data_IF_210082683477
#
_entry.id   IF_210082683477
#
_cell.length_a   1.000
_cell.length_b   1.000
_cell.length_c   1.000
_cell.angle_alpha   90.00
_cell.angle_beta   90.00
_cell.angle_gamma   90.00
#
_symmetry.space_group_name_H-M   'P 1'
#
loop_
_entity.id
_entity.type
_entity.pdbx_description
1 polymer ?
#
# COMPACT_ATOMS: atom_id res chain seq x y z
N UNK A 1 -14.65 13.83 6.87
CA UNK A 1 -14.49 13.65 6.56
C UNK A 1 -13.52 13.77 5.63
N UNK A 2 -13.46 13.78 5.73
CA UNK A 2 -12.69 13.86 5.02
C UNK A 2 -12.71 13.44 3.98
N UNK A 3 -13.12 13.53 4.08
CA UNK A 3 -13.40 13.28 3.12
C UNK A 3 -13.17 13.35 1.96
N UNK A 4 -13.22 13.50 1.95
CA UNK A 4 -13.05 13.81 1.00
C UNK A 4 -12.41 13.72 0.77
N UNK A 5 -12.07 13.67 0.62
CA UNK A 5 -11.32 14.38 -0.46
C UNK A 5 -11.13 14.04 -0.61
N UNK A 6 -11.16 14.57 -1.18
CA UNK A 6 -11.17 13.97 -2.22
C UNK A 6 -10.83 13.70 -2.61
N UNK A 7 -10.26 14.00 -2.56
CA UNK A 7 -9.60 13.07 -3.08
C UNK A 7 -9.75 13.04 -3.56
N UNK A 8 -10.23 12.86 -3.30
CA UNK A 8 -10.55 12.56 -3.53
C UNK A 8 -9.97 12.78 -4.69
N UNK A 9 -10.56 13.34 -4.69
CA UNK A 9 -9.94 13.92 -5.55
C UNK A 9 -9.58 13.35 -6.63
N UNK A 10 -10.20 12.23 -6.82
CA UNK A 10 -9.67 11.13 -8.03
C UNK A 10 -8.34 11.33 -8.48
N UNK A 11 -7.33 10.82 -7.28
CA UNK A 11 -6.08 11.19 -7.62
C UNK A 11 -5.97 10.22 -8.48
N UNK A 12 -4.80 10.40 -9.58
CA UNK A 12 -4.74 9.47 -10.88
C UNK A 12 -4.02 8.21 -9.80
N UNK A 13 -3.34 8.49 -8.50
CA UNK A 13 -2.29 7.46 -7.92
C UNK A 13 -3.32 6.28 -7.56
N UNK A 14 -4.67 6.56 -7.34
CA UNK A 14 -6.10 5.38 -6.65
C UNK A 14 -6.01 5.23 -7.51
N UNK A 15 -5.89 5.10 -9.15
CA UNK A 15 -6.25 4.18 -10.10
C UNK A 15 -5.41 3.66 -10.38
N UNK A 16 -4.05 3.74 -9.66
CA UNK A 16 -3.15 3.13 -10.53
C UNK A 16 -2.68 1.71 -9.70
N UNK A 17 -3.41 1.94 -8.24
CA UNK A 17 -3.85 0.59 -7.83
C UNK A 17 -4.61 0.13 -7.33
N UNK A 18 -5.48 -0.37 -8.41
CA UNK A 18 -6.90 -0.68 -7.82
C UNK A 18 -7.19 -1.70 -6.47
N UNK A 19 -8.00 -1.41 -5.58
CA UNK A 19 -8.65 -1.76 -4.45
C UNK A 19 -8.68 -3.53 -4.77
N UNK A 20 -9.37 -3.92 -5.92
CA UNK A 20 -9.90 -5.10 -5.76
C UNK A 20 -8.95 -6.14 -6.24
N UNK A 21 -7.76 -5.73 -7.07
CA UNK A 21 -6.49 -6.55 -7.19
C UNK A 21 -5.74 -6.51 -5.92
N UNK A 22 -5.42 -5.45 -5.28
CA UNK A 22 -5.09 -5.94 -3.99
C UNK A 22 -5.30 -7.17 -2.99
N UNK A 23 -6.62 -7.01 -3.09
CA UNK A 23 -7.81 -7.85 -2.54
C UNK A 23 -7.40 -8.80 -2.55
N UNK A 24 -7.37 -9.28 -4.11
CA UNK A 24 -7.40 -10.64 -4.66
C UNK A 24 -6.21 -11.50 -4.51
N UNK A 25 -5.03 -10.59 -3.66
CA UNK A 25 -3.69 -11.06 -3.27
C UNK A 25 -3.59 -11.90 -1.84
N UNK A 26 -5.24 -12.12 -0.94
CA UNK A 26 -5.09 -12.68 0.05
C UNK A 26 -4.45 -11.98 1.21
N UNK A 27 -4.60 -10.60 1.08
CA UNK A 27 -3.61 -9.75 2.00
C UNK A 27 -4.84 -9.21 3.21
N UNK A 28 -4.17 -9.80 4.23
CA UNK A 28 -4.97 -8.95 5.29
C UNK A 28 -5.24 -7.11 5.12
N UNK A 29 -5.83 -6.75 6.07
CA UNK A 29 -6.41 -5.72 5.87
C UNK A 29 -5.68 -4.37 5.91
N UNK A 30 -4.53 -4.54 7.05
CA UNK A 30 -3.96 -3.65 7.64
C UNK A 30 -2.56 -3.77 6.21
N UNK A 31 -2.27 -5.15 5.45
CA UNK A 31 -1.98 -5.29 4.40
C UNK A 31 -1.85 -4.52 2.97
N UNK A 32 -3.53 -4.64 2.95
CA UNK A 32 -3.90 -3.89 2.27
C UNK A 32 -3.67 -2.60 2.01
N UNK A 33 -3.68 -2.21 3.59
CA UNK A 33 -3.91 -0.49 3.34
C UNK A 33 -2.16 -0.21 3.33
N UNK A 34 -1.10 -0.86 3.59
CA UNK A 34 -0.20 -0.31 3.13
C UNK A 34 0.63 -0.76 2.12
N UNK A 35 -0.30 -1.78 1.17
CA UNK A 35 0.09 -1.94 -0.57
C UNK A 35 -0.97 -0.55 -1.24
N UNK A 36 -1.69 -0.24 -0.83
CA UNK A 36 -2.16 1.40 -1.21
C UNK A 36 -1.47 2.51 -1.25
N UNK A 37 -1.02 2.03 0.41
CA UNK A 37 0.04 3.46 0.68
C UNK A 37 1.31 3.60 -0.68
N UNK A 38 1.80 1.95 -0.76
CA UNK A 38 3.20 2.11 -1.33
C UNK A 38 2.88 2.60 -2.75
N UNK A 39 1.42 1.84 -3.19
CA UNK A 39 0.90 2.20 -4.50
C UNK A 39 1.02 4.19 -4.90
N UNK A 40 0.78 4.38 -4.11
CA UNK A 40 0.74 6.11 -3.81
C UNK A 40 1.81 6.64 -3.69
N UNK A 41 3.38 5.63 -3.59
CA UNK A 41 4.52 6.71 -3.64
C UNK A 41 5.01 7.10 -2.05
N UNK A 42 4.31 6.67 -1.31
CA UNK A 42 4.54 6.97 0.23
C UNK A 42 6.02 5.81 0.92
N UNK A 43 6.55 7.04 1.45
CA UNK A 43 7.70 6.46 2.07
C UNK A 43 7.69 5.50 3.49
N UNK A 44 8.39 4.50 3.84
CA UNK A 44 7.92 3.57 5.17
C UNK A 44 7.74 4.16 6.56
N UNK A 45 8.53 6.04 6.60
CA UNK A 45 8.57 6.80 7.48
C UNK A 45 6.84 7.42 7.45
N UNK A 46 6.43 7.76 5.92
CA UNK A 46 5.16 8.37 5.61
C UNK A 46 4.22 7.49 6.19
N UNK A 47 3.67 6.23 5.60
CA UNK A 47 2.99 4.91 6.14
C UNK A 47 3.11 4.61 7.60
N UNK A 48 4.11 4.98 8.56
CA UNK A 48 4.22 4.93 9.97
C UNK A 48 3.63 6.07 10.27
N UNK A 49 3.88 7.08 9.74
CA UNK A 49 2.83 8.64 10.67
C UNK A 49 1.63 8.38 10.28
N UNK A 50 1.25 7.94 9.13
CA UNK A 50 -0.25 7.87 8.46
C UNK A 50 -0.99 6.61 9.44
N UNK A 51 -0.28 5.56 9.36
CA UNK A 51 -0.91 4.34 10.41
C UNK A 51 -0.96 4.65 11.86
N UNK A 52 0.67 6.02 12.35
CA UNK A 52 0.20 5.52 13.66
C UNK A 52 1.29 4.97 14.38
N UNK A 53 2.31 4.17 13.53
CA UNK A 53 3.18 2.95 14.20
C UNK A 53 4.56 3.11 13.80
N UNK A 54 5.39 2.54 14.27
CA UNK A 54 6.69 2.79 14.12
C UNK A 54 7.23 2.48 13.17
N UNK A 55 8.37 2.85 12.16
CA UNK A 55 8.96 2.57 10.95
C UNK A 55 9.27 1.31 10.77
N UNK A 56 9.87 0.77 12.30
CA UNK A 56 10.45 -0.75 12.44
C UNK A 56 8.84 -1.57 11.98
N UNK A 57 8.05 -1.13 12.77
CA UNK A 57 6.86 -2.61 12.43
C UNK A 57 6.81 -2.23 10.93
N UNK A 58 6.52 -0.67 9.96
CA UNK A 58 6.37 -0.44 9.20
C UNK A 58 7.24 -2.36 7.94
N UNK A 59 8.48 -1.45 8.50
CA UNK A 59 9.49 -2.68 7.87
C UNK A 59 9.24 -4.02 7.92
N UNK A 60 8.53 -4.71 9.01
CA UNK A 60 8.48 -5.85 9.41
C UNK A 60 6.93 -6.30 8.25
N UNK A 61 5.94 -5.04 8.66
CA UNK A 61 4.74 -5.77 8.15
C UNK A 61 5.45 -5.45 6.29
N UNK A 62 5.82 -4.55 5.91
CA UNK A 62 6.22 -4.72 4.53
C UNK A 62 7.06 -6.02 3.80
N UNK A 63 7.73 -6.29 4.40
CA UNK A 63 8.24 -7.76 4.24
C UNK A 63 7.62 -9.20 4.25
N UNK A 64 6.63 -8.67 4.82
CA UNK A 64 5.85 -9.83 4.89
C UNK A 64 5.04 -9.97 3.92
N UNK A 65 4.71 -8.78 3.71
CA UNK A 65 3.69 -8.31 2.52
C UNK A 65 4.27 -8.65 0.98
N UNK A 66 5.92 -8.49 1.11
CA UNK A 66 6.91 -8.81 0.02
C UNK A 66 6.41 -10.37 -0.28
N UNK A 67 6.79 -11.11 0.70
CA UNK A 67 6.27 -12.84 1.29
C UNK A 67 5.02 -13.68 0.19
N UNK A 68 4.19 -12.74 0.65
CA UNK A 68 3.01 -12.74 0.43
C UNK A 68 2.72 -13.00 -1.09
N UNK A 69 3.15 -11.93 -1.94
CA UNK A 69 3.12 -11.80 -3.20
C UNK A 69 4.50 -12.32 -3.52
N UNK A 70 5.27 -12.62 -3.32
CA UNK A 70 6.46 -13.21 -4.16
C UNK A 70 7.05 -12.18 -4.80
N UNK A 71 7.29 -10.79 -4.15
CA UNK A 71 7.56 -9.59 -4.80
C UNK A 71 9.07 -9.28 -4.26
N UNK A 72 10.31 -9.13 -4.86
CA UNK A 72 11.77 -9.23 -4.40
C UNK A 72 11.88 -7.62 -4.45
N UNK A 73 11.02 -6.44 -4.75
CA UNK A 73 11.76 -5.58 -4.06
C UNK A 73 10.34 -4.55 -4.35
N UNK A 74 10.29 -3.05 -3.91
CA UNK A 74 9.36 -2.56 -3.73
C UNK A 74 8.39 -1.72 -5.43
N UNK A 75 9.60 -1.96 -6.55
CA UNK A 75 9.21 -1.47 -7.36
C UNK A 75 8.44 -2.99 -8.51
N UNK A 76 9.04 -4.37 -7.90
CA UNK A 76 8.11 -5.63 -8.21
C UNK A 76 6.68 -5.61 -7.51
N UNK A 77 6.87 -5.00 -6.77
CA UNK A 77 5.29 -5.23 -5.73
C UNK A 77 4.16 -4.13 -6.53
N UNK A 78 4.88 -2.94 -6.57
CA UNK A 78 3.74 -1.87 -6.92
C UNK A 78 3.83 -2.27 -8.99
N UNK A 79 4.59 -2.83 -9.34
CA UNK A 79 3.77 -3.12 -10.51
C UNK A 79 2.84 -4.47 -10.37
N UNK A 80 2.96 -5.38 -9.07
CA UNK A 80 2.30 -6.83 -9.21
C UNK A 80 1.14 -6.07 -9.13
N UNK A 81 0.80 -4.69 -8.29
CA UNK A 81 -0.51 -4.17 -7.49
C UNK A 81 -1.04 -3.43 -8.73
N UNK A 82 -0.18 -2.93 -9.73
CA UNK A 82 -0.76 -2.58 -10.89
C UNK A 82 -1.27 -3.46 -12.04
N UNK A 83 -1.63 -4.50 -11.97
CA UNK A 83 -1.27 -5.23 -13.02
C UNK A 83 -2.80 -6.05 -13.31
#
# INVERSE_FOLDING_TARGET
MRLLRPSESGTPVLEAVPEERVRSLGLSAREVEMAVMIGRGLTNKEIAEELYISPATVRTHIYNLYQKVGAGSRIELINMLRS
#
